data_IF_370781406556
#
_entry.id   IF_370781406556
#
_cell.length_a   1.000
_cell.length_b   1.000
_cell.length_c   1.000
_cell.angle_alpha   90.00
_cell.angle_beta   90.00
_cell.angle_gamma   90.00
#
_symmetry.space_group_name_H-M   'P 1'
#
loop_
_entity.id
_entity.type
_entity.pdbx_description
1 polymer ?
#
# COMPACT_ATOMS: atom_id res chain seq x y z
N UNK A 1 6.83 0.80 19.26
CA UNK A 1 5.85 -0.13 19.26
C UNK A 1 4.40 0.74 20.30
N UNK A 2 3.22 0.48 20.15
CA UNK A 2 2.34 0.91 20.71
C UNK A 2 1.40 0.07 20.73
N UNK A 3 0.89 -0.06 22.20
CA UNK A 3 -0.21 -0.94 22.86
C UNK A 3 -0.80 -0.34 23.66
N UNK A 4 -2.14 0.33 23.21
CA UNK A 4 -2.95 0.69 24.41
C UNK A 4 -2.53 2.07 24.16
N UNK A 5 -1.97 2.78 25.43
CA UNK A 5 -1.57 3.78 25.94
C UNK A 5 -0.36 4.17 26.29
N UNK A 6 0.43 2.57 26.30
CA UNK A 6 1.85 2.70 26.34
C UNK A 6 2.71 2.77 24.84
N UNK A 7 3.54 3.80 24.86
CA UNK A 7 4.47 4.00 23.72
C UNK A 7 6.02 2.99 24.00
N UNK A 8 6.26 2.35 23.45
CA UNK A 8 8.46 1.60 23.90
C UNK A 8 9.08 2.39 21.99
N UNK A 9 10.27 2.85 22.90
CA UNK A 9 11.19 2.99 21.78
C UNK A 9 11.95 1.68 21.19
N UNK A 10 12.22 1.37 20.13
CA UNK A 10 13.37 0.23 19.79
C UNK A 10 14.18 0.97 19.59
N UNK A 11 14.48 1.76 18.68
CA UNK A 11 15.76 2.32 18.16
C UNK A 11 15.45 4.36 17.59
N UNK A 12 16.77 4.32 17.44
CA UNK A 12 16.19 5.99 16.96
C UNK A 12 17.83 6.10 16.07
N UNK A 13 17.33 6.51 14.79
CA UNK A 13 18.48 6.38 13.71
C UNK A 13 18.54 8.37 13.22
N UNK A 14 19.65 8.40 13.89
CA UNK A 14 20.54 9.92 13.62
C UNK A 14 20.98 10.08 12.21
N UNK A 15 20.38 9.83 11.51
CA UNK A 15 20.25 9.95 9.81
C UNK A 15 19.23 10.65 9.10
N UNK A 16 19.86 11.32 7.89
CA UNK A 16 18.67 11.25 6.51
C UNK A 16 18.39 9.61 6.40
N UNK A 17 16.70 9.53 5.94
CA UNK A 17 16.14 8.67 5.31
C UNK A 17 15.63 8.49 4.04
N UNK A 18 15.35 7.43 3.46
CA UNK A 18 15.29 7.48 1.94
C UNK A 18 13.81 7.76 1.96
N UNK A 19 13.21 7.86 3.00
CA UNK A 19 12.11 8.99 2.70
C UNK A 19 11.81 11.00 2.57
N UNK A 20 12.81 11.15 2.67
CA UNK A 20 13.52 12.50 2.99
C UNK A 20 13.22 12.96 1.58
N UNK A 21 13.33 11.98 0.47
CA UNK A 21 12.94 12.56 -1.05
C UNK A 21 11.90 12.70 -1.25
N UNK A 22 11.46 11.65 -0.99
CA UNK A 22 9.63 11.52 -0.86
C UNK A 22 8.69 12.72 -0.45
N UNK A 23 9.38 12.70 0.69
CA UNK A 23 8.47 14.02 1.55
C UNK A 23 9.00 15.34 1.08
N UNK A 24 10.24 15.47 0.49
CA UNK A 24 10.39 16.97 0.04
C UNK A 24 9.64 17.31 -1.05
N UNK A 25 9.09 15.83 -2.15
CA UNK A 25 8.35 16.10 -3.50
C UNK A 25 7.09 16.27 -3.33
N UNK A 26 6.67 16.02 -1.78
CA UNK A 26 4.86 15.93 -1.58
C UNK A 26 4.95 17.47 -0.82
N UNK A 27 6.12 18.03 -0.22
CA UNK A 27 6.24 19.31 0.28
C UNK A 27 6.42 20.57 -0.10
N UNK A 28 7.15 19.93 -1.63
CA UNK A 28 7.71 20.54 -2.21
C UNK A 28 8.82 21.24 -2.14
N UNK A 29 9.08 20.72 -0.69
CA UNK A 29 10.73 21.50 -0.60
C UNK A 29 11.56 20.60 -0.57
N UNK A 30 13.12 20.67 -0.50
CA UNK A 30 14.45 20.39 -0.30
C UNK A 30 14.59 20.26 1.60
N UNK A 31 14.38 19.16 2.06
CA UNK A 31 14.61 19.37 3.68
C UNK A 31 15.66 19.11 3.73
N UNK A 32 16.58 18.60 3.33
CA UNK A 32 18.02 18.19 2.95
C UNK A 32 19.11 19.58 3.03
N UNK A 33 18.39 20.31 2.14
CA UNK A 33 19.60 21.46 1.55
C UNK A 33 19.20 22.76 2.84
N UNK A 34 17.49 22.64 2.97
CA UNK A 34 17.55 23.09 4.32
C UNK A 34 18.22 23.11 5.53
N UNK A 35 18.29 21.74 5.68
CA UNK A 35 19.08 21.42 7.39
C UNK A 35 20.89 21.82 6.88
N UNK A 36 20.89 21.72 5.66
CA UNK A 36 22.61 21.85 5.25
C UNK A 36 23.16 22.96 5.28
N UNK A 37 21.61 24.21 4.90
CA UNK A 37 22.00 25.72 5.02
C UNK A 37 22.11 26.15 6.58
N UNK A 38 21.02 26.02 7.68
CA UNK A 38 20.82 25.99 9.29
C UNK A 38 22.45 25.20 9.48
N UNK A 39 22.57 23.99 9.04
CA UNK A 39 23.75 23.62 9.84
C UNK A 39 25.41 24.67 9.60
N UNK A 40 25.06 25.41 8.15
CA UNK A 40 26.11 26.06 7.44
C UNK A 40 26.03 27.68 7.81
N UNK A 41 24.86 27.82 9.11
CA UNK A 41 24.57 29.14 9.13
C UNK A 41 24.22 30.25 7.36
N UNK A 42 23.75 29.45 6.64
CA UNK A 42 23.69 29.90 5.39
C UNK A 42 22.55 30.23 5.32
N UNK A 43 22.03 31.14 4.94
CA UNK A 43 20.14 32.37 4.72
C UNK A 43 19.33 31.25 3.68
N UNK A 44 18.24 30.83 4.05
CA UNK A 44 17.63 29.73 3.75
C UNK A 44 16.33 30.58 3.61
N UNK A 45 15.34 30.12 3.40
CA UNK A 45 13.92 30.53 3.13
C UNK A 45 12.78 29.51 4.42
N UNK A 46 12.16 30.55 5.20
CA UNK A 46 11.39 29.73 6.03
C UNK A 46 9.37 29.10 5.51
N UNK A 47 9.14 27.99 5.66
CA UNK A 47 8.16 27.43 4.99
C UNK A 47 7.11 28.44 5.28
N UNK A 48 6.50 28.84 4.41
CA UNK A 48 5.45 30.00 4.32
C UNK A 48 3.66 29.06 4.82
N UNK A 49 4.01 27.17 4.98
CA UNK A 49 2.70 26.64 4.75
C UNK A 49 3.22 25.61 6.11
N UNK A 50 2.17 25.03 6.39
CA UNK A 50 2.35 24.13 7.21
C UNK A 50 2.18 22.94 6.73
N UNK A 51 3.01 21.48 6.75
CA UNK A 51 3.21 20.28 6.41
C UNK A 51 1.33 19.85 6.19
N UNK A 52 0.48 20.49 6.82
CA UNK A 52 -1.22 19.58 7.12
C UNK A 52 -1.82 20.57 6.31
N UNK A 53 -1.46 21.78 5.42
CA UNK A 53 -1.96 22.66 4.30
C UNK A 53 -1.23 22.20 2.91
N UNK A 54 -1.47 21.00 2.88
CA UNK A 54 -1.14 20.05 1.10
C UNK A 54 -2.31 19.64 0.81
N UNK A 55 -2.50 20.02 -0.44
CA UNK A 55 -4.19 19.76 -1.18
C UNK A 55 -3.55 18.04 -2.10
N UNK A 56 -2.61 17.43 -1.79
CA UNK A 56 -2.23 15.76 -2.21
C UNK A 56 -2.65 15.03 -1.08
N UNK A 57 -2.31 13.80 -1.59
CA UNK A 57 -2.15 12.59 -0.74
C UNK A 57 -0.66 11.97 -1.70
N UNK A 58 -0.03 11.63 -0.38
CA UNK A 58 1.61 10.50 -0.55
C UNK A 58 1.34 9.30 0.08
N UNK A 59 1.77 8.57 -1.06
CA UNK A 59 1.78 6.66 -0.32
C UNK A 59 3.18 6.46 -0.78
N UNK A 60 3.73 5.75 0.50
CA UNK A 60 5.22 4.98 0.06
C UNK A 60 4.51 3.72 0.26
N UNK A 61 4.80 3.15 -0.85
CA UNK A 61 4.71 1.48 -0.92
C UNK A 61 6.70 0.94 -1.02
N UNK A 62 6.69 -0.25 -0.32
CA UNK A 62 7.66 -1.12 -0.26
C UNK A 62 7.82 -1.76 -1.75
N UNK A 63 8.62 -2.19 -2.26
CA UNK A 63 9.26 -3.10 -2.97
C UNK A 63 9.99 -3.98 -2.46
N UNK A 64 9.64 -5.56 -3.15
CA UNK A 64 10.20 -6.88 -2.79
C UNK A 64 10.80 -7.28 -3.35
N UNK A 65 12.40 -7.96 -3.36
CA UNK A 65 12.91 -9.12 -4.09
C UNK A 65 12.16 -9.86 -4.88
N UNK A 66 10.99 -10.57 -4.28
CA UNK A 66 10.73 -11.97 -4.59
C UNK A 66 9.46 -11.61 -5.36
N UNK A 67 8.89 -10.29 -5.99
CA UNK A 67 8.49 -9.59 -6.82
C UNK A 67 9.12 -9.84 -8.17
N UNK A 68 10.42 -9.81 -8.40
CA UNK A 68 11.15 -9.88 -9.75
C UNK A 68 12.20 -10.96 -9.28
N UNK A 69 12.87 -11.14 -8.21
CA UNK A 69 13.73 -12.63 -8.71
C UNK A 69 12.90 -14.37 -8.38
N UNK A 70 12.83 -14.92 -9.53
CA UNK A 70 11.94 -16.21 -9.93
C UNK A 70 12.27 -17.27 -8.68
N UNK A 71 12.01 -17.78 -8.15
CA UNK A 71 11.85 -18.64 -6.76
C UNK A 71 12.61 -18.13 -5.74
N UNK A 72 12.16 -17.06 -5.73
CA UNK A 72 12.68 -16.48 -4.20
C UNK A 72 11.45 -16.55 -3.12
N UNK A 73 11.64 -16.60 -2.15
CA UNK A 73 10.48 -17.21 -0.57
C UNK A 73 9.58 -15.72 -1.15
N UNK A 74 8.37 -15.83 -0.71
CA UNK A 74 7.48 -14.86 -0.66
C UNK A 74 6.90 -14.42 0.85
N UNK A 75 7.06 -15.42 1.45
CA UNK A 75 6.98 -15.30 3.00
C UNK A 75 8.07 -14.58 3.84
N UNK A 76 7.29 -13.41 4.12
CA UNK A 76 7.45 -12.43 5.35
C UNK A 76 7.98 -12.45 6.55
N UNK A 77 8.65 -12.56 7.11
CA UNK A 77 8.87 -12.98 8.09
C UNK A 77 8.98 -11.04 9.64
N UNK A 78 9.66 -11.98 10.37
CA UNK A 78 10.21 -10.17 11.04
C UNK A 78 11.20 -9.29 10.85
N UNK A 79 11.85 -10.10 9.58
CA UNK A 79 12.93 -9.09 9.06
C UNK A 79 12.43 -8.13 8.10
N UNK A 80 13.44 -7.05 7.60
CA UNK A 80 13.11 -6.47 6.72
C UNK A 80 13.41 -6.58 5.49
N UNK A 81 12.45 -7.44 4.64
CA UNK A 81 13.07 -7.84 3.61
C UNK A 81 12.48 -6.99 2.25
N UNK A 82 12.27 -5.73 2.02
CA UNK A 82 12.26 -4.65 1.33
C UNK A 82 13.62 -4.35 0.86
N UNK A 83 13.17 -4.48 -0.28
CA UNK A 83 14.50 -3.82 -1.34
C UNK A 83 14.66 -3.17 -2.00
N UNK A 84 13.69 -2.17 -2.02
CA UNK A 84 13.52 -0.20 -2.46
C UNK A 84 11.69 -0.02 -1.67
N UNK A 85 11.68 0.99 -2.47
CA UNK A 85 10.77 1.98 -2.38
C UNK A 85 10.30 2.80 -3.39
N UNK A 86 8.60 3.19 -3.68
CA UNK A 86 8.53 4.10 -4.28
C UNK A 86 7.04 4.41 -3.40
N UNK A 87 7.29 6.05 -4.42
CA UNK A 87 6.53 6.92 -3.81
C UNK A 87 6.05 7.64 -4.47
N UNK A 88 4.21 7.58 -4.44
CA UNK A 88 3.55 7.92 -5.68
C UNK A 88 2.61 9.37 -4.99
N UNK A 89 1.82 9.89 -5.64
CA UNK A 89 0.69 11.05 -5.27
C UNK A 89 -0.23 11.17 -5.85
N UNK A 90 -1.62 11.39 -5.24
CA UNK A 90 -2.50 11.74 -6.00
C UNK A 90 -3.35 12.40 -5.11
N UNK A 91 -4.56 12.88 -5.92
CA UNK A 91 -5.59 14.02 -5.42
C UNK A 91 -6.19 13.16 -4.04
N UNK A 92 -6.52 12.14 -4.32
CA UNK A 92 -7.14 11.20 -2.97
C UNK A 92 -6.19 10.03 -2.44
N UNK A 93 -6.53 10.05 -1.18
CA UNK A 93 -5.91 8.36 -1.45
C UNK A 93 -5.94 7.30 -2.00
N UNK A 94 -7.43 7.15 -2.64
CA UNK A 94 -7.37 5.73 -3.30
C UNK A 94 -6.35 5.74 -4.58
N UNK A 95 -6.10 7.02 -5.39
CA UNK A 95 -5.44 7.34 -6.51
C UNK A 95 -4.25 7.53 -6.10
N UNK A 96 -3.47 7.89 -4.56
CA UNK A 96 -2.12 7.55 -4.63
C UNK A 96 -1.66 6.36 -4.24
N UNK A 97 -2.44 5.63 -3.58
CA UNK A 97 -2.49 3.84 -3.59
C UNK A 97 -2.66 3.15 -4.63
N UNK A 98 -3.33 3.37 -5.67
CA UNK A 98 -2.98 2.54 -6.68
C UNK A 98 -2.02 3.07 -7.34
N UNK A 99 -1.67 4.60 -7.83
CA UNK A 99 -0.55 4.55 -8.40
C UNK A 99 0.79 4.00 -7.84
N UNK A 100 1.06 3.52 -6.72
CA UNK A 100 1.72 3.19 -5.80
C UNK A 100 1.96 1.60 -6.08
N UNK A 101 0.67 0.94 -5.97
CA UNK A 101 0.50 -0.55 -6.08
C UNK A 101 0.98 -0.91 -7.61
N UNK A 102 0.36 -0.44 -8.40
CA UNK A 102 1.06 0.09 -9.98
C UNK A 102 2.57 -0.29 -10.47
N UNK A 103 3.09 1.24 -9.53
CA UNK A 103 5.01 1.36 -9.24
C UNK A 103 5.29 0.51 -8.49
N UNK A 104 4.56 -1.05 -7.51
CA UNK A 104 5.63 -1.87 -7.34
C UNK A 104 5.34 -3.36 -7.76
N UNK A 105 4.56 -3.17 -9.53
CA UNK A 105 4.49 -4.11 -10.31
C UNK A 105 3.23 -4.75 -10.45
N UNK A 106 2.01 -4.24 -9.34
CA UNK A 106 0.66 -4.70 -9.44
C UNK A 106 -0.03 -4.58 -10.76
N UNK A 107 -0.45 -5.40 -11.22
CA UNK A 107 -1.01 -5.21 -12.58
C UNK A 107 -2.48 -5.32 -12.14
N UNK A 108 -3.22 -4.02 -12.93
CA UNK A 108 -4.77 -4.10 -12.79
C UNK A 108 -5.43 -5.45 -13.92
N UNK A 109 -6.49 -6.15 -12.90
CA UNK A 109 -6.64 -7.40 -13.97
C UNK A 109 -7.56 -6.54 -14.97
N UNK A 110 -7.19 -7.48 -15.85
CA UNK A 110 -7.76 -7.20 -17.29
C UNK A 110 -9.25 -8.03 -17.22
N UNK A 111 -9.46 -9.25 -16.66
CA UNK A 111 -10.65 -10.01 -17.12
C UNK A 111 -11.20 -10.54 -15.93
N UNK A 112 -10.25 -11.01 -15.05
CA UNK A 112 -11.00 -11.43 -13.75
C UNK A 112 -10.00 -11.68 -12.84
N UNK A 113 -11.26 -11.86 -11.27
CA UNK A 113 -9.77 -11.55 -10.38
C UNK A 113 -10.60 -12.42 -9.13
N UNK A 114 -9.28 -12.97 -8.23
CA UNK A 114 -9.51 -13.96 -7.04
C UNK A 114 -9.69 -12.99 -6.01
N UNK A 115 -10.68 -13.58 -5.42
CA UNK A 115 -10.76 -12.99 -3.71
C UNK A 115 -10.76 -14.03 -2.83
N UNK A 116 -10.33 -13.98 -1.30
CA UNK A 116 -9.85 -14.55 -0.49
C UNK A 116 -10.13 -13.91 0.66
N UNK A 117 -11.08 -14.31 1.40
CA UNK A 117 -11.29 -13.48 2.96
C UNK A 117 -11.79 -14.89 4.03
N UNK A 118 -10.82 -14.30 4.90
CA UNK A 118 -11.19 -15.52 6.38
C UNK A 118 -12.29 -14.82 6.98
N UNK A 119 -12.50 -13.62 7.60
CA UNK A 119 -13.28 -13.58 8.60
C UNK A 119 -14.42 -13.13 8.07
N UNK A 120 -15.75 -13.23 8.95
CA UNK A 120 -17.28 -12.85 8.67
C UNK A 120 -17.40 -11.60 7.86
N UNK A 121 -16.30 -10.69 9.04
CA UNK A 121 -16.50 -9.15 8.67
C UNK A 121 -16.41 -8.35 7.77
N UNK A 122 -14.65 -9.24 7.12
CA UNK A 122 -14.09 -8.81 5.66
C UNK A 122 -15.05 -9.32 4.70
N UNK A 123 -15.98 -10.28 4.62
CA UNK A 123 -16.60 -10.86 3.59
C UNK A 123 -17.92 -9.88 3.53
N UNK A 124 -18.32 -9.40 4.70
CA UNK A 124 -19.77 -8.42 4.29
C UNK A 124 -18.65 -7.44 3.53
N UNK A 125 -17.74 -6.57 4.20
CA UNK A 125 -16.87 -5.68 3.18
C UNK A 125 -16.17 -5.94 2.02
N UNK A 126 -16.49 -7.33 1.42
CA UNK A 126 -16.20 -7.79 -0.02
C UNK A 126 -17.19 -7.41 -0.63
N UNK A 127 -18.59 -7.13 -0.08
CA UNK A 127 -19.63 -7.30 -1.20
C UNK A 127 -20.20 -6.52 -1.98
N UNK A 128 -20.11 -4.94 -2.02
CA UNK A 128 -19.54 -3.73 -2.67
C UNK A 128 -19.24 -3.51 -3.64
N UNK A 129 -17.58 -3.95 -2.99
CA UNK A 129 -16.50 -3.77 -4.22
C UNK A 129 -16.79 -5.23 -5.58
N UNK A 130 -17.22 -6.22 -4.67
CA UNK A 130 -17.52 -7.61 -5.57
C UNK A 130 -18.67 -7.02 -6.94
N UNK A 131 -20.02 -6.29 -5.98
CA UNK A 131 -20.66 -6.13 -7.33
C UNK A 131 -20.22 -4.62 -8.39
N UNK A 132 -19.09 -4.17 -7.71
CA UNK A 132 -18.29 -3.15 -8.82
C UNK A 132 -17.75 -4.25 -9.84
N UNK A 133 -17.24 -5.08 -9.42
CA UNK A 133 -16.00 -5.49 -10.47
C UNK A 133 -17.35 -6.16 -11.40
N UNK A 134 -18.00 -6.95 -11.02
CA UNK A 134 -19.82 -8.06 -11.41
C UNK A 134 -20.24 -6.69 -12.63
N UNK A 135 -20.42 -6.26 -12.13
CA UNK A 135 -21.34 -4.84 -12.84
C UNK A 135 -20.46 -4.09 -14.04
N UNK A 136 -18.81 -4.46 -13.94
CA UNK A 136 -17.81 -4.15 -14.79
C UNK A 136 -17.63 -4.85 -15.93
N UNK A 137 -18.03 -6.23 -15.90
CA UNK A 137 -18.03 -7.23 -16.22
C UNK A 137 -16.66 -8.05 -15.91
N UNK A 138 -16.03 -8.09 -14.52
CA UNK A 138 -14.92 -8.75 -14.44
C UNK A 138 -15.55 -10.48 -13.98
N UNK A 139 -14.81 -11.16 -14.42
CA UNK A 139 -15.27 -13.17 -13.63
C UNK A 139 -14.94 -12.73 -12.50
N UNK A 140 -15.74 -13.18 -11.44
CA UNK A 140 -15.33 -13.75 -10.25
C UNK A 140 -14.69 -14.74 -9.62
N UNK A 141 -13.45 -15.10 -9.18
CA UNK A 141 -13.25 -16.61 -8.54
C UNK A 141 -12.56 -16.11 -7.27
N UNK A 142 -13.16 -17.10 -6.43
CA UNK A 142 -12.90 -17.05 -5.11
C UNK A 142 -12.62 -18.52 -4.22
N UNK A 143 -11.91 -18.48 -3.06
CA UNK A 143 -11.55 -19.98 -1.80
C UNK A 143 -13.47 -19.68 -1.68
N UNK A 144 -13.51 -21.32 -1.54
CA UNK A 144 -14.68 -21.94 -1.50
C UNK A 144 -15.76 -21.08 -0.30
N UNK A 145 -15.14 -21.13 0.67
CA UNK A 145 -16.06 -20.13 1.76
C UNK A 145 -16.47 -18.71 0.99
N UNK A 146 -15.65 -18.12 0.55
CA UNK A 146 -15.90 -16.73 0.31
C UNK A 146 -16.59 -16.78 -1.47
N UNK A 147 -16.78 -17.87 -2.21
CA UNK A 147 -17.69 -17.76 -3.59
C UNK A 147 -19.13 -17.95 -2.78
N UNK A 148 -19.17 -19.15 -1.89
CA UNK A 148 -20.49 -19.41 -1.32
C UNK A 148 -21.10 -18.21 -0.48
N UNK A 149 -20.85 -17.46 0.31
CA UNK A 149 -21.17 -16.07 0.59
C UNK A 149 -21.28 -15.70 -0.56
N UNK A 150 -20.74 -14.73 -1.57
CA UNK A 150 -20.62 -13.81 -2.47
C UNK A 150 -22.21 -14.31 -3.54
N UNK A 151 -22.41 -15.99 -3.61
CA UNK A 151 -23.23 -16.21 -4.02
C UNK A 151 -24.42 -16.12 -3.60
N UNK A 152 -24.49 -16.16 -2.07
CA UNK A 152 -26.12 -16.65 -1.25
C UNK A 152 -26.05 -14.81 -1.04
N UNK A 153 -25.55 -14.10 -1.69
CA UNK A 153 -25.65 -12.59 -1.32
C UNK A 153 -25.75 -12.14 -3.11
N UNK A 154 -26.35 -13.13 -4.06
CA UNK A 154 -26.40 -12.21 -5.65
C UNK A 154 -25.21 -12.39 -6.30
N UNK A 155 -24.49 -12.20 -5.74
CA UNK A 155 -23.01 -11.85 -6.93
C UNK A 155 -22.22 -13.23 -7.11
N UNK A 156 -22.26 -13.51 -8.54
CA UNK A 156 -21.66 -14.51 -9.20
C UNK A 156 -20.17 -14.88 -9.14
N UNK A 157 -19.63 -15.93 -8.19
CA UNK A 157 -18.56 -16.00 -8.35
C UNK A 157 -18.23 -17.61 -8.35
N UNK A 158 -17.09 -18.08 -8.51
CA UNK A 158 -16.57 -19.28 -9.21
C UNK A 158 -16.20 -19.97 -8.12
N UNK A 159 -16.40 -21.06 -7.45
CA UNK A 159 -15.11 -21.29 -6.09
C UNK A 159 -14.10 -22.07 -7.06
N UNK A 160 -13.05 -21.61 -6.16
CA UNK A 160 -11.54 -22.41 -6.38
C UNK A 160 -10.66 -23.07 -5.46
N UNK A 161 -10.44 -24.23 -5.57
CA UNK A 161 -9.85 -25.12 -4.36
C UNK A 161 -8.03 -24.54 -4.19
N UNK A 162 -7.93 -24.59 -2.72
CA UNK A 162 -6.57 -24.98 -2.77
C UNK A 162 -5.84 -25.72 -3.49
N UNK A 163 -4.55 -25.18 -3.56
CA UNK A 163 -3.48 -26.35 -4.41
C UNK A 163 -3.37 -27.62 -3.70
N UNK A 164 -3.87 -27.70 -2.15
CA UNK A 164 -3.75 -28.54 -1.44
C UNK A 164 -4.61 -29.41 -1.18
N UNK A 165 -5.53 -29.08 -1.68
CA UNK A 165 -7.50 -29.97 -1.88
C UNK A 165 -7.40 -30.90 -2.89
N UNK A 166 -6.80 -31.72 -3.33
CA UNK A 166 -6.46 -32.57 -4.72
C UNK A 166 -7.25 -34.10 -4.18
#
# INVERSE_FOLDING_TARGET
LAKGNQVKVIECNLRASRSFPFVSKILKRNFIETATKIMLDAPYSQPDKSAFDIDRIGVKASQFSFARLQNADPVLSVDMSSTGEVGCLGDDFNEALLNALIATGYKIPQKSVMLSTGDPKSKVDLLEPSRMLTSKGYDVYATEGTAKFLNENGIPAVAVHWPDEN
#
